data_IF_089112583902
#
_entry.id   IF_089112583902
#
_cell.length_a   1.000
_cell.length_b   1.000
_cell.length_c   1.000
_cell.angle_alpha   90.00
_cell.angle_beta   90.00
_cell.angle_gamma   90.00
#
_symmetry.space_group_name_H-M   'P 1'
#
loop_
_entity.id
_entity.type
_entity.pdbx_description
1 polymer ?
#
# COMPACT_ATOMS: atom_id res chain seq x y z
N UNK A 1 -2.65 17.37 -22.60
CA UNK A 1 -4.28 16.52 -22.12
C UNK A 1 -4.24 15.65 -21.90
N UNK A 2 -4.38 14.57 -20.71
CA UNK A 2 -4.84 13.13 -21.26
C UNK A 2 -6.13 13.19 -21.91
N UNK A 3 -5.96 12.16 -22.75
CA UNK A 3 -6.99 11.59 -23.55
C UNK A 3 -7.98 11.22 -22.82
N UNK A 4 -9.07 11.65 -23.45
CA UNK A 4 -10.27 11.47 -22.68
C UNK A 4 -10.83 10.06 -22.24
N UNK A 5 -11.66 10.09 -20.93
CA UNK A 5 -12.05 8.14 -20.81
C UNK A 5 -13.40 8.24 -21.92
N UNK A 6 -13.51 7.07 -22.07
CA UNK A 6 -14.35 7.19 -23.26
C UNK A 6 -16.06 7.49 -22.58
N UNK A 7 -16.74 8.27 -23.42
CA UNK A 7 -18.11 8.55 -22.29
C UNK A 7 -18.85 6.88 -21.97
N UNK A 8 -18.86 5.88 -22.28
CA UNK A 8 -19.35 4.50 -22.25
C UNK A 8 -19.16 4.27 -20.99
N UNK A 9 -18.46 4.27 -19.77
CA UNK A 9 -17.90 3.78 -18.99
C UNK A 9 -17.36 4.85 -17.96
N UNK A 10 -18.43 5.61 -16.98
CA UNK A 10 -17.73 6.85 -15.99
C UNK A 10 -17.60 5.87 -14.67
N UNK A 11 -16.56 6.01 -14.43
CA UNK A 11 -15.42 5.48 -13.53
C UNK A 11 -16.50 6.27 -11.91
N UNK A 12 -16.42 5.25 -10.87
CA UNK A 12 -17.03 5.96 -10.19
C UNK A 12 -16.42 7.17 -9.19
N UNK A 13 -17.60 7.41 -9.15
CA UNK A 13 -17.55 9.23 -7.88
C UNK A 13 -16.28 9.18 -6.65
N UNK A 14 -15.29 10.00 -6.18
CA UNK A 14 -14.32 9.73 -5.40
C UNK A 14 -15.33 9.31 -4.08
N UNK A 15 -16.57 10.06 -3.84
CA UNK A 15 -17.33 9.57 -2.84
C UNK A 15 -18.07 8.48 -2.45
N UNK A 16 -17.96 7.54 -3.95
CA UNK A 16 -18.26 6.00 -3.70
C UNK A 16 -17.17 5.52 -3.55
N UNK A 17 -15.97 5.57 -4.20
CA UNK A 17 -14.83 4.96 -4.12
C UNK A 17 -14.16 4.98 -2.36
N UNK A 18 -14.13 6.30 -1.76
CA UNK A 18 -13.99 6.84 -0.38
C UNK A 18 -15.25 5.70 0.55
N UNK A 19 -16.02 5.52 -0.35
CA UNK A 19 -16.80 4.37 1.09
C UNK A 19 -16.92 3.56 1.23
N UNK A 20 -16.00 2.69 0.71
CA UNK A 20 -15.01 1.89 0.60
C UNK A 20 -13.31 1.44 1.51
N UNK A 21 -13.28 2.93 1.78
CA UNK A 21 -12.13 2.89 2.90
C UNK A 21 -12.37 3.04 4.34
N UNK A 22 -11.52 3.38 5.02
CA UNK A 22 -11.33 3.30 6.50
C UNK A 22 -12.26 1.89 6.94
N UNK A 23 -13.16 2.19 7.65
CA UNK A 23 -13.83 0.58 7.99
C UNK A 23 -14.33 -0.76 7.53
N UNK A 24 -14.80 -0.23 6.54
CA UNK A 24 -15.28 -0.90 5.41
C UNK A 24 -14.06 -1.45 4.37
N UNK A 25 -12.87 -0.98 4.39
CA UNK A 25 -11.66 -0.56 3.43
C UNK A 25 -10.61 -2.05 3.93
N UNK A 26 -9.76 -2.05 3.28
CA UNK A 26 -8.88 -3.38 4.01
C UNK A 26 -8.35 -3.26 5.29
N UNK A 27 -7.88 -2.44 5.71
CA UNK A 27 -8.05 -1.94 7.32
C UNK A 27 -8.66 -2.12 8.58
N UNK A 28 -10.03 -1.85 7.86
CA UNK A 28 -11.07 -1.97 8.43
C UNK A 28 -11.67 -3.52 8.56
N UNK A 29 -11.73 -4.47 7.61
CA UNK A 29 -11.28 -5.31 7.22
C UNK A 29 -10.45 -6.68 8.56
N UNK A 30 -8.99 -5.69 8.69
CA UNK A 30 -8.22 -6.29 9.55
C UNK A 30 -8.78 -6.14 10.66
N UNK A 31 -9.23 -5.13 11.28
CA UNK A 31 -9.83 -4.99 12.66
C UNK A 31 -10.82 -6.01 12.49
N UNK A 32 -11.48 -6.25 11.88
CA UNK A 32 -13.11 -7.42 11.62
C UNK A 32 -12.54 -8.28 11.83
N UNK A 33 -11.55 -9.31 11.03
CA UNK A 33 -11.13 -10.47 10.72
C UNK A 33 -9.89 -10.47 12.03
N UNK A 34 -10.57 -11.04 13.18
CA UNK A 34 -8.82 -11.56 13.75
C UNK A 34 -8.98 -12.92 13.49
N UNK A 35 -9.30 -13.27 12.74
CA UNK A 35 -9.49 -15.17 12.11
C UNK A 35 -9.13 -15.05 11.00
N UNK A 36 -7.54 -15.01 10.62
CA UNK A 36 -6.84 -15.12 9.59
C UNK A 36 -7.95 -14.57 7.80
N UNK A 37 -6.56 -14.39 6.90
CA UNK A 37 -7.19 -13.70 6.10
C UNK A 37 -7.03 -12.19 5.89
N UNK A 38 -6.35 -11.56 6.43
CA UNK A 38 -5.87 -10.08 6.15
C UNK A 38 -5.06 -10.35 4.83
N UNK A 39 -5.70 -8.86 4.12
CA UNK A 39 -4.93 -8.62 2.87
C UNK A 39 -3.41 -8.81 3.20
N UNK A 40 -2.13 -8.91 2.70
CA UNK A 40 -1.06 -8.76 2.49
C UNK A 40 -0.67 -7.25 1.79
N UNK A 41 0.09 -6.86 2.83
CA UNK A 41 0.54 -5.47 2.47
C UNK A 41 1.99 -5.03 2.68
N UNK A 42 2.77 -6.07 2.92
CA UNK A 42 4.44 -6.25 2.50
C UNK A 42 4.87 -6.56 1.29
N UNK A 43 6.03 -5.95 0.94
CA UNK A 43 6.46 -6.51 -0.57
C UNK A 43 8.36 -6.04 -0.51
N UNK A 44 9.19 -6.91 -0.52
CA UNK A 44 10.28 -6.58 -0.79
C UNK A 44 10.78 -6.48 -2.75
N UNK A 45 10.37 -4.94 -2.92
CA UNK A 45 10.56 -4.50 -4.35
C UNK A 45 11.89 -5.44 -5.32
N UNK A 46 13.53 -5.79 -4.05
CA UNK A 46 14.19 -6.18 -4.84
C UNK A 46 14.15 -7.43 -5.05
N UNK A 47 13.27 -8.51 -3.91
CA UNK A 47 13.10 -9.94 -4.25
C UNK A 47 11.40 -9.95 -5.04
N UNK A 48 12.52 -11.02 -6.60
CA UNK A 48 11.59 -10.88 -7.55
C UNK A 48 10.39 -12.33 -7.55
N UNK A 49 10.98 -13.03 -6.47
CA UNK A 49 9.94 -14.22 -5.76
C UNK A 49 8.74 -13.91 -4.95
N UNK A 50 8.37 -12.47 -4.10
CA UNK A 50 7.80 -12.02 -3.40
C UNK A 50 6.56 -11.45 -4.61
N UNK A 51 5.40 -12.34 -4.56
CA UNK A 51 4.30 -11.98 -5.24
C UNK A 51 3.53 -11.51 -5.10
N UNK A 52 2.93 -12.03 -3.33
CA UNK A 52 1.48 -12.02 -2.61
C UNK A 52 0.83 -10.67 -3.03
N UNK A 53 1.75 -9.49 -2.62
CA UNK A 53 0.79 -8.16 -3.16
C UNK A 53 0.62 -8.15 -4.59
N UNK A 54 1.12 -8.18 -5.42
CA UNK A 54 1.50 -8.36 -6.77
C UNK A 54 -0.06 -9.35 -6.94
N UNK A 55 -0.43 -10.26 -6.81
CA UNK A 55 -1.34 -11.25 -7.03
C UNK A 55 -2.66 -10.14 -6.73
N UNK A 56 -2.49 -10.00 -5.18
CA UNK A 56 -3.66 -8.77 -4.85
C UNK A 56 -3.53 -7.64 -5.96
N UNK A 57 -3.17 -6.77 -6.01
CA UNK A 57 -2.92 -6.10 -7.36
C UNK A 57 -3.58 -6.72 -8.53
N UNK A 58 -3.53 -7.35 -9.44
CA UNK A 58 -3.65 -7.75 -10.10
C UNK A 58 -5.48 -8.59 -9.72
N UNK A 59 -5.25 -8.87 -8.50
CA UNK A 59 -6.93 -9.45 -8.66
C UNK A 59 -8.02 -7.99 -8.69
N UNK A 60 -7.76 -7.09 -7.81
CA UNK A 60 -8.69 -6.56 -7.91
C UNK A 60 -8.24 -5.22 -9.01
N UNK A 61 -7.43 -5.52 -9.69
CA UNK A 61 -7.38 -4.67 -10.89
C UNK A 61 -8.38 -5.38 -12.21
N UNK A 62 -8.36 -6.45 -12.19
CA UNK A 62 -9.23 -7.49 -13.08
C UNK A 62 -10.73 -7.38 -12.80
N UNK A 63 -10.94 -7.41 -11.51
CA UNK A 63 -12.27 -7.48 -11.06
C UNK A 63 -12.82 -6.22 -10.94
N UNK A 64 -11.53 -4.48 -11.04
CA UNK A 64 -12.36 -3.31 -11.41
C UNK A 64 -12.38 -3.21 -12.95
N UNK A 65 -11.81 -3.72 -13.58
CA UNK A 65 -12.07 -4.28 -15.13
C UNK A 65 -13.16 -4.53 -15.49
N UNK A 66 -13.50 -5.75 -14.82
CA UNK A 66 -14.77 -6.83 -15.08
C UNK A 66 -16.16 -5.50 -14.61
N UNK A 67 -16.07 -5.65 -13.34
CA UNK A 67 -17.11 -4.52 -13.14
C UNK A 67 -17.16 -2.71 -13.92
N UNK A 68 -16.43 -2.23 -14.41
CA UNK A 68 -16.85 -1.19 -15.30
C UNK A 68 -16.83 -1.86 -16.18
N UNK A 69 -16.56 -3.04 -17.02
CA UNK A 69 -17.04 -3.63 -18.09
C UNK A 69 -18.71 -4.34 -18.16
N UNK A 70 -19.03 -4.51 -16.91
CA UNK A 70 -20.77 -4.31 -16.42
C UNK A 70 -21.87 -3.23 -15.96
N UNK A 71 -21.27 -2.15 -16.00
CA UNK A 71 -21.59 -1.40 -15.57
C UNK A 71 -21.80 -0.87 -13.68
N UNK A 72 -21.82 -2.05 -13.47
CA UNK A 72 -21.37 -1.81 -11.70
C UNK A 72 -20.78 -1.33 -10.81
N UNK A 73 -21.65 -0.17 -10.88
CA UNK A 73 -20.45 1.11 -10.41
C UNK A 73 -20.25 0.61 -8.48
N UNK A 74 -21.32 -0.17 -8.13
CA UNK A 74 -21.03 -0.13 -6.54
C UNK A 74 -19.84 -1.05 -6.16
N UNK A 75 -19.68 -2.28 -7.10
CA UNK A 75 -18.56 -3.11 -7.69
C UNK A 75 -17.41 -2.54 -8.46
N UNK A 76 -17.52 -2.10 -9.02
CA UNK A 76 -16.19 -0.61 -9.31
C UNK A 76 -15.36 0.14 -7.93
N UNK A 77 -16.50 0.85 -7.80
CA UNK A 77 -16.08 1.58 -6.49
C UNK A 77 -15.48 0.59 -5.68
N UNK A 78 -15.84 -0.23 -4.83
CA UNK A 78 -15.48 -1.48 -3.81
C UNK A 78 -13.90 -1.81 -4.60
N UNK A 79 -13.83 -2.47 -5.57
CA UNK A 79 -12.41 -2.52 -6.18
C UNK A 79 -11.53 -1.52 -6.68
N UNK A 80 -11.57 -0.23 -6.92
CA UNK A 80 -10.76 1.04 -7.22
C UNK A 80 -10.21 1.16 -5.38
N UNK A 81 -11.18 1.43 -4.85
CA UNK A 81 -10.95 1.60 -3.12
C UNK A 81 -9.70 0.40 -2.95
N UNK A 82 -10.03 -0.72 -3.28
CA UNK A 82 -9.29 -1.88 -2.96
C UNK A 82 -7.39 -1.65 -3.84
N UNK A 83 -8.13 -1.74 -4.64
CA UNK A 83 -6.74 -1.40 -5.92
C UNK A 83 -5.85 -0.22 -5.00
N UNK A 84 -6.29 0.66 -4.98
CA UNK A 84 -5.66 2.09 -4.52
C UNK A 84 -4.77 1.70 -3.07
N UNK A 85 -5.72 0.96 -2.12
CA UNK A 85 -4.51 0.30 -0.92
C UNK A 85 -3.83 -0.35 -1.31
N UNK A 86 -3.97 -1.69 -2.04
CA UNK A 86 -3.04 -2.03 -2.47
C UNK A 86 -1.79 -1.64 -3.22
N UNK A 87 -2.20 -0.82 -3.97
CA UNK A 87 -0.67 0.30 -4.50
C UNK A 87 -0.04 1.34 -3.85
N UNK A 88 -0.90 2.09 -2.73
CA UNK A 88 -0.15 2.44 -1.65
C UNK A 88 0.83 2.11 -1.21
N UNK A 89 -0.13 0.66 0.14
CA UNK A 89 0.62 -0.27 0.58
C UNK A 89 2.20 -0.69 -0.14
N UNK A 90 1.85 -1.26 -1.08
CA UNK A 90 3.53 -1.66 -1.92
C UNK A 90 4.32 -0.58 -2.80
N UNK A 91 3.91 1.15 -2.42
CA UNK A 91 4.81 2.06 -2.33
C UNK A 91 4.70 2.80 -1.06
N UNK A 92 4.71 2.40 -0.20
CA UNK A 92 4.71 2.48 0.91
C UNK A 92 6.05 2.42 1.71
N UNK A 93 7.31 3.13 1.96
CA UNK A 93 8.39 2.39 2.47
C UNK A 93 8.92 1.48 3.35
N UNK A 94 7.45 1.92 4.75
CA UNK A 94 7.46 0.80 6.14
C UNK A 94 7.42 -0.70 5.80
N UNK A 95 6.51 -0.52 4.18
CA UNK A 95 5.87 -1.81 3.63
C UNK A 95 7.31 -2.43 3.05
N UNK A 96 8.29 -1.77 2.57
CA UNK A 96 9.50 -2.64 1.95
C UNK A 96 10.19 -3.41 3.05
N UNK A 97 10.13 -2.50 4.71
CA UNK A 97 10.98 -3.69 5.14
C UNK A 97 10.55 -4.93 5.75
N UNK A 98 11.49 -6.11 6.08
CA UNK A 98 11.19 -7.17 6.28
C UNK A 98 10.48 -7.21 7.71
N UNK A 99 9.31 -6.72 7.45
CA UNK A 99 8.81 -6.48 9.09
C UNK A 99 8.12 -7.77 9.76
N UNK A 100 7.85 -9.46 8.72
CA UNK A 100 7.35 -10.46 9.63
C UNK A 100 8.54 -11.47 9.88
N UNK A 101 9.76 -11.05 9.02
CA UNK A 101 10.85 -11.81 9.79
C UNK A 101 11.30 -11.36 10.85
N UNK A 102 11.77 -10.25 10.95
CA UNK A 102 11.89 -9.28 12.31
C UNK A 102 11.07 -9.24 13.34
N UNK A 103 9.67 -9.50 13.18
CA UNK A 103 8.96 -9.92 14.14
C UNK A 103 9.15 -11.49 14.66
N UNK A 104 9.19 -12.04 13.61
CA UNK A 104 8.90 -13.50 13.87
C UNK A 104 10.75 -13.90 14.77
N UNK A 105 11.34 -13.19 14.53
CA UNK A 105 12.61 -13.19 15.12
C UNK A 105 12.90 -12.39 16.29
N UNK A 106 11.92 -11.22 16.89
CA UNK A 106 11.62 -10.82 17.63
C UNK A 106 11.05 -11.61 18.71
N UNK A 107 10.68 -12.45 18.43
CA UNK A 107 9.21 -13.54 19.07
C UNK A 107 9.89 -15.07 19.14
N UNK A 108 11.24 -15.48 18.67
CA UNK A 108 11.82 -16.27 18.59
C UNK A 108 11.35 -17.48 17.88
N UNK A 109 10.78 -17.25 16.21
CA UNK A 109 9.99 -17.74 15.57
C UNK A 109 9.09 -18.64 15.65
N UNK A 110 7.68 -17.75 16.83
CA UNK A 110 6.40 -17.70 16.52
C UNK A 110 5.61 -17.49 15.46
N UNK A 111 5.09 -18.23 14.76
CA UNK A 111 4.41 -18.20 13.46
C UNK A 111 2.96 -17.04 13.61
N UNK A 112 2.30 -16.23 12.81
CA UNK A 112 1.56 -15.42 12.96
C UNK A 112 0.38 -16.27 13.34
N UNK A 113 -0.17 -16.79 13.10
CA UNK A 113 -1.22 -17.34 13.34
C UNK A 113 -1.40 -17.69 14.98
N UNK A 114 -0.50 -17.69 15.85
CA UNK A 114 -0.41 -18.32 16.77
C UNK A 114 -0.39 -17.10 17.85
N UNK A 115 -0.75 -15.45 17.30
CA UNK A 115 -0.41 -14.50 17.74
C UNK A 115 -2.20 -14.24 18.38
N UNK A 116 -2.66 -14.50 19.41
CA UNK A 116 -3.75 -14.22 19.59
C UNK A 116 -4.34 -13.06 20.52
N UNK A 117 -4.85 -12.35 20.00
CA UNK A 117 -5.87 -11.13 20.82
C UNK A 117 -4.38 -9.57 20.87
N UNK A 118 -4.81 -8.69 21.23
CA UNK A 118 -3.80 -7.59 21.25
C UNK A 118 -2.64 -7.59 22.16
N UNK A 119 -3.09 -8.47 23.54
CA UNK A 119 -2.03 -9.00 24.12
C UNK A 119 -0.85 -9.79 23.82
N UNK A 120 -1.13 -10.31 22.68
CA UNK A 120 -0.32 -11.68 21.94
C UNK A 120 0.07 -10.95 21.03
N UNK A 121 -0.18 -9.75 20.26
CA UNK A 121 0.54 -9.06 19.64
C UNK A 121 2.04 -8.10 20.20
N UNK A 122 1.76 -7.33 21.49
CA UNK A 122 2.17 -6.20 21.67
C UNK A 122 3.21 -6.63 22.70
N UNK A 123 2.94 -8.04 23.76
CA UNK A 123 3.96 -8.86 24.93
C UNK A 123 4.43 -9.86 24.16
N UNK A 124 5.90 -10.04 24.33
CA UNK A 124 6.95 -11.16 24.05
C UNK A 124 7.23 -11.89 25.12
N UNK A 125 6.70 -13.15 25.06
CA UNK A 125 7.17 -13.83 26.36
C UNK A 125 8.41 -14.59 26.17
N UNK A 126 9.40 -14.46 27.34
CA UNK A 126 10.49 -14.92 27.63
C UNK A 126 10.52 -15.75 28.64
N UNK A 127 11.62 -16.24 28.82
CA UNK A 127 11.97 -17.12 29.91
C UNK A 127 12.10 -16.39 31.54
N UNK A 128 12.58 -15.12 31.48
CA UNK A 128 11.99 -14.16 32.61
C UNK A 128 11.62 -12.93 32.09
N UNK A 129 10.94 -12.69 33.07
CA UNK A 129 10.57 -11.41 33.23
C UNK A 129 11.33 -10.15 32.59
N UNK A 130 12.58 -9.94 32.78
CA UNK A 130 13.41 -9.27 32.37
C UNK A 130 13.56 -9.25 30.77
N UNK A 131 14.13 -10.05 30.22
CA UNK A 131 14.12 -10.42 28.94
C UNK A 131 12.46 -9.94 28.26
N UNK A 132 11.76 -10.85 28.91
CA UNK A 132 10.38 -10.51 28.08
C UNK A 132 10.18 -8.85 28.11
N UNK A 133 10.09 -7.94 29.04
CA UNK A 133 10.31 -6.94 28.97
C UNK A 133 11.08 -5.67 27.69
N UNK A 134 12.72 -6.29 28.00
CA UNK A 134 13.31 -5.74 26.99
C UNK A 134 13.21 -6.04 25.56
N UNK A 135 12.22 -7.56 25.49
CA UNK A 135 11.96 -7.84 23.86
C UNK A 135 10.75 -6.84 23.63
N UNK A 136 9.59 -7.15 24.33
CA UNK A 136 8.71 -6.28 24.40
C UNK A 136 8.62 -4.60 23.82
N UNK A 137 9.84 -4.35 24.76
CA UNK A 137 10.22 -2.85 23.93
C UNK A 137 11.36 -2.77 22.73
N UNK A 138 11.76 -3.67 22.04
CA UNK A 138 12.05 -3.43 20.95
C UNK A 138 10.98 -3.87 20.20
N UNK A 139 9.66 -4.51 20.52
CA UNK A 139 8.56 -4.38 19.64
C UNK A 139 7.80 -3.18 19.77
N UNK A 140 7.34 -2.37 21.16
CA UNK A 140 6.42 -1.35 21.24
C UNK A 140 7.33 -0.10 21.98
N UNK A 141 8.36 -0.39 22.17
CA UNK A 141 9.30 1.01 22.72
C UNK A 141 9.47 2.09 22.03
N UNK A 142 9.60 3.16 22.54
CA UNK A 142 9.84 4.60 21.43
C UNK A 142 10.67 4.28 19.99
N UNK A 143 11.93 3.60 20.18
CA UNK A 143 12.05 2.99 18.81
C UNK A 143 11.82 0.86 18.51
N UNK A 144 10.45 1.37 18.71
CA UNK A 144 10.78 -0.39 18.46
C UNK A 144 9.58 -0.23 17.23
N UNK A 145 9.63 -1.55 16.72
CA UNK A 145 9.61 -2.23 15.34
C UNK A 145 7.94 -1.47 14.78
N UNK A 146 7.41 -1.90 15.80
CA UNK A 146 5.33 -1.19 15.60
C UNK A 146 5.37 -0.13 16.09
N UNK A 147 5.98 0.49 16.61
CA UNK A 147 6.35 2.42 16.53
C UNK A 147 6.92 2.74 16.15
N UNK A 148 7.88 2.40 15.47
CA UNK A 148 8.58 3.19 14.47
C UNK A 148 7.92 3.24 12.96
N UNK A 149 7.54 2.06 12.83
CA UNK A 149 6.10 2.06 11.49
C UNK A 149 5.21 2.82 11.73
N UNK A 150 4.27 2.96 12.69
CA UNK A 150 3.10 3.51 12.97
C UNK A 150 3.44 5.07 13.00
N UNK A 151 4.53 5.47 13.51
CA UNK A 151 5.09 6.54 13.29
C UNK A 151 5.57 7.01 12.21
N UNK A 152 6.23 6.87 11.28
CA UNK A 152 6.84 6.88 9.85
C UNK A 152 5.47 6.78 8.79
N UNK A 153 4.22 5.95 9.23
CA UNK A 153 3.00 6.36 8.42
C UNK A 153 2.33 7.87 8.92
N UNK A 154 2.52 7.95 9.94
CA UNK A 154 1.53 9.10 10.49
C UNK A 154 1.99 10.20 10.09
N UNK A 155 3.61 10.37 10.33
CA UNK A 155 4.41 11.47 9.69
C UNK A 155 4.11 11.37 7.90
N UNK A 156 4.46 10.53 7.42
CA UNK A 156 3.81 10.68 5.79
C UNK A 156 2.86 11.22 5.33
N UNK A 157 1.69 10.64 5.84
CA UNK A 157 0.32 11.02 5.41
C UNK A 157 -0.15 12.66 6.00
N UNK A 158 0.60 13.33 7.63
CA UNK A 158 0.51 14.25 7.60
C UNK A 158 1.38 15.62 7.05
N UNK A 159 2.36 14.84 6.08
CA UNK A 159 3.50 15.85 4.97
C UNK A 159 2.85 15.79 3.88
N UNK A 160 1.48 14.83 3.70
CA UNK A 160 1.33 14.35 2.35
C UNK A 160 -0.24 15.38 2.11
N UNK A 161 -1.08 15.06 3.38
CA UNK A 161 -2.36 15.55 3.20
C UNK A 161 -2.98 16.75 2.90
N UNK A 162 -1.44 17.86 3.18
CA UNK A 162 -2.13 19.27 2.64
C UNK A 162 -1.51 19.58 1.12
N UNK A 163 -1.15 18.36 0.27
CA UNK A 163 -0.26 18.79 -1.16
C UNK A 163 -1.70 18.69 -1.97
N UNK A 164 -1.31 19.81 -3.12
CA UNK A 164 -2.05 19.62 -4.44
C UNK A 164 -1.09 18.96 -5.16
N UNK A 165 -1.97 17.70 -6.17
CA UNK A 165 -0.94 16.64 -6.86
C UNK A 165 -1.47 16.85 -8.70
N UNK A 166 -2.02 18.25 -8.86
CA UNK A 166 -2.13 18.61 -10.23
C UNK A 166 -1.18 17.91 -10.99
N UNK A 167 0.35 18.10 -10.53
CA UNK A 167 1.49 17.96 -11.30
C UNK A 167 1.90 16.71 -11.37
N UNK A 168 1.06 15.71 -10.47
CA UNK A 168 1.31 14.63 -9.85
C UNK A 168 0.48 13.78 -11.23
N UNK A 169 -0.47 14.34 -12.11
CA UNK A 169 -1.07 13.49 -13.24
C UNK A 169 -0.03 12.34 -14.04
N UNK A 170 -0.45 11.86 -14.64
CA UNK A 170 0.62 10.97 -15.69
C UNK A 170 0.86 11.44 -16.69
N UNK A 171 1.99 11.37 -17.31
CA UNK A 171 2.02 11.98 -18.40
C UNK A 171 1.35 11.03 -19.75
N UNK A 172 1.65 11.30 -21.01
CA UNK A 172 0.96 11.00 -22.55
C UNK A 172 2.31 9.52 -22.23
N UNK A 173 3.21 9.40 -22.08
CA UNK A 173 4.32 8.34 -21.98
C UNK A 173 4.32 7.32 -20.90
N UNK A 174 3.67 7.74 -19.40
CA UNK A 174 3.29 7.13 -18.52
C UNK A 174 1.68 5.87 -19.06
N UNK A 175 1.33 6.58 -19.70
CA UNK A 175 0.02 6.25 -19.86
C UNK A 175 0.28 4.63 -21.32
N UNK A 176 1.01 5.45 -21.83
CA UNK A 176 1.88 4.25 -23.30
C UNK A 176 2.48 3.19 -22.20
N UNK A 177 3.46 3.43 -21.68
CA UNK A 177 4.12 2.37 -20.72
C UNK A 177 2.77 1.65 -19.77
N UNK A 178 2.00 2.01 -19.17
CA UNK A 178 0.89 1.46 -18.50
C UNK A 178 0.39 0.01 -19.37
N UNK A 179 -0.24 0.80 -21.07
CA UNK A 179 -1.04 0.30 -22.16
C UNK A 179 0.05 -1.02 -22.29
N UNK A 180 1.28 -0.77 -22.80
CA UNK A 180 2.25 -1.63 -23.01
C UNK A 180 3.03 -2.70 -22.48
N UNK A 181 3.62 -2.29 -21.11
CA UNK A 181 3.80 -3.06 -20.32
C UNK A 181 2.95 -4.19 -19.35
N UNK A 182 1.91 -3.24 -18.95
CA UNK A 182 1.08 -3.56 -17.95
C UNK A 182 1.09 -3.05 -16.21
N UNK A 183 0.15 -2.99 -15.74
CA UNK A 183 -0.06 -2.84 -14.37
C UNK A 183 1.36 -2.76 -13.49
N UNK A 184 1.33 -4.47 -13.51
CA UNK A 184 2.51 -4.74 -12.53
C UNK A 184 3.37 -4.64 -12.95
N UNK A 185 3.86 -4.61 -14.29
CA UNK A 185 5.09 -4.44 -14.04
C UNK A 185 6.03 -2.34 -14.47
N UNK A 186 4.94 -1.97 -14.41
CA UNK A 186 4.69 -0.21 -14.25
C UNK A 186 5.29 0.03 -12.83
N UNK A 187 4.23 -1.09 -11.84
CA UNK A 187 4.11 -0.85 -10.58
C UNK A 187 5.48 -1.51 -9.97
N UNK A 188 5.83 -2.70 -10.30
CA UNK A 188 7.30 -3.01 -10.13
C UNK A 188 8.93 -2.16 -10.40
N UNK A 189 8.62 -1.24 -11.52
CA UNK A 189 9.32 -0.46 -11.38
C UNK A 189 9.12 0.65 -10.79
N UNK A 190 8.30 1.52 -10.37
CA UNK A 190 8.11 2.32 -9.31
C UNK A 190 8.34 2.11 -7.94
N UNK A 191 7.68 0.86 -7.27
CA UNK A 191 7.96 0.19 -6.35
C UNK A 191 9.49 0.12 -5.90
N UNK A 192 10.80 -0.33 -6.84
CA UNK A 192 12.07 -0.31 -6.74
C UNK A 192 12.28 0.98 -6.66
N UNK A 193 12.16 2.02 -7.67
CA UNK A 193 12.63 3.88 -7.66
C UNK A 193 12.02 4.12 -6.21
N UNK A 194 11.15 3.59 -5.49
CA UNK A 194 10.65 4.21 -4.04
C UNK A 194 11.30 3.63 -2.98
N UNK A 195 12.31 2.26 -3.36
CA UNK A 195 13.11 1.31 -2.67
C UNK A 195 14.39 2.15 -2.65
N UNK A 196 14.91 2.48 -3.58
CA UNK A 196 16.18 3.52 -3.78
C UNK A 196 16.21 4.79 -3.36
N UNK A 197 15.22 4.93 -2.76
CA UNK A 197 14.73 6.44 -1.94
C UNK A 197 15.45 6.40 -0.39
N UNK A 198 15.50 4.96 0.22
CA UNK A 198 15.60 4.61 1.45
C UNK A 198 15.21 5.33 2.41
N UNK A 199 13.57 5.79 2.56
CA UNK A 199 13.05 7.07 2.74
C UNK A 199 12.40 6.22 4.61
N UNK A 200 12.74 5.02 4.84
CA UNK A 200 11.81 4.30 5.93
C UNK A 200 13.15 4.09 7.02
N UNK A 201 14.65 3.54 6.06
CA UNK A 201 16.12 3.44 6.80
C UNK A 201 16.24 4.51 7.05
N UNK A 202 16.10 5.95 6.48
CA UNK A 202 16.72 7.28 6.79
C UNK A 202 15.99 7.86 7.78
N UNK A 203 14.57 7.69 8.29
CA UNK A 203 13.53 7.84 9.06
C UNK A 203 13.75 7.14 10.27
N UNK A 204 14.49 5.70 10.03
CA UNK A 204 14.30 5.01 11.16
C UNK A 204 15.66 5.27 12.28
N UNK A 205 16.60 6.07 11.46
CA UNK A 205 18.13 6.58 11.87
C UNK A 205 17.76 7.78 12.94
N UNK A 206 17.47 8.75 11.71
CA UNK A 206 17.38 10.10 12.29
C UNK A 206 16.11 10.67 12.31
N UNK A 207 15.04 10.45 12.19
CA UNK A 207 13.22 10.79 12.58
C UNK A 207 12.95 11.57 11.40
N UNK A 208 12.10 12.35 11.62
CA UNK A 208 11.68 13.72 10.87
C UNK A 208 12.58 14.60 10.45
N UNK A 209 13.73 14.08 8.98
CA UNK A 209 14.85 15.21 9.29
C UNK A 209 13.89 16.31 7.65
N UNK A 210 14.25 17.48 7.78
CA UNK A 210 14.25 18.24 6.41
C UNK A 210 14.54 17.37 5.35
N UNK A 211 15.63 17.05 4.91
CA UNK A 211 15.50 15.89 3.32
C UNK A 211 14.23 14.89 3.67
N UNK A 212 14.28 14.13 4.57
CA UNK A 212 13.33 12.91 4.52
C UNK A 212 11.95 13.53 4.08
N UNK A 213 11.48 14.58 4.75
CA UNK A 213 9.81 15.18 4.51
C UNK A 213 9.78 15.88 3.75
N UNK A 214 10.99 16.20 2.87
CA UNK A 214 11.32 16.86 1.30
C UNK A 214 11.01 15.82 0.26
N UNK A 215 11.88 14.22 0.56
CA UNK A 215 11.73 13.92 -0.62
C UNK A 215 10.39 12.70 -0.48
N UNK A 216 9.39 12.83 0.54
CA UNK A 216 7.93 12.36 0.75
C UNK A 216 7.42 13.12 0.12
N UNK A 217 7.42 14.65 -0.17
CA UNK A 217 6.70 15.38 -0.46
C UNK A 217 6.71 15.22 -2.04
N UNK A 218 8.08 15.35 -2.14
CA UNK A 218 8.36 15.51 -4.07
C UNK A 218 8.44 14.17 -4.77
N UNK A 219 8.94 13.06 -4.11
CA UNK A 219 9.15 11.89 -4.56
C UNK A 219 8.42 10.88 -4.59
N UNK A 220 8.03 10.43 -3.11
CA UNK A 220 6.95 9.32 -2.45
C UNK A 220 5.65 9.52 -3.43
N UNK A 221 5.00 10.70 -2.63
CA UNK A 221 3.77 10.96 -2.71
C UNK A 221 3.14 11.28 -4.28
N UNK A 222 3.89 11.79 -5.32
CA UNK A 222 3.39 11.65 -6.44
C UNK A 222 3.61 10.55 -7.36
N UNK A 223 4.37 9.69 -7.42
CA UNK A 223 4.11 8.71 -7.15
C UNK A 223 2.98 7.48 -7.30
N UNK A 224 3.01 7.90 -5.67
CA UNK A 224 1.91 6.73 -5.34
C UNK A 224 0.75 7.22 -5.96
N UNK A 225 0.59 8.80 -6.38
CA UNK A 225 -1.06 9.46 -6.99
C UNK A 225 -0.93 9.02 -8.64
N UNK A 226 0.62 9.26 -8.38
CA UNK A 226 0.24 8.69 -10.72
C UNK A 226 0.22 7.25 -10.58
N UNK A 227 0.83 6.24 -9.74
CA UNK A 227 0.46 4.93 -9.76
C UNK A 227 -1.09 4.35 -10.06
N UNK A 228 -1.58 5.50 -8.73
CA UNK A 228 -3.07 4.89 -8.47
C UNK A 228 -3.84 4.91 -9.61
N UNK A 229 -3.51 6.48 -9.88
CA UNK A 229 -4.36 7.02 -11.65
C UNK A 229 -4.06 6.11 -12.50
N UNK A 230 -3.08 5.59 -12.99
CA UNK A 230 -2.69 4.94 -14.01
C UNK A 230 -3.09 3.29 -13.99
N UNK A 231 -3.50 2.64 -13.02
CA UNK A 231 -3.93 1.78 -13.01
C UNK A 231 -5.19 1.66 -13.26
N UNK A 232 -6.49 2.51 -12.26
CA UNK A 232 -7.71 3.16 -12.84
C UNK A 232 -7.43 3.40 -13.97
N UNK A 233 -6.71 4.17 -14.77
CA UNK A 233 -7.11 5.02 -16.15
C UNK A 233 -7.04 3.54 -17.12
N UNK A 234 -5.71 2.31 -16.83
CA UNK A 234 -5.86 1.59 -17.89
C UNK A 234 -7.16 0.36 -17.48
N UNK A 235 -7.44 0.35 -16.39
CA UNK A 235 -8.97 -0.59 -15.98
C UNK A 235 -10.15 0.22 -16.87
N UNK A 236 -10.07 1.47 -17.09
CA UNK A 236 -11.53 2.13 -18.02
C UNK A 236 -10.97 2.00 -19.24
N UNK A 237 -9.22 1.94 -19.90
CA UNK A 237 -9.56 1.44 -20.77
C UNK A 237 -9.52 0.10 -21.65
N UNK A 238 -9.29 -1.23 -20.59
CA UNK A 238 -9.09 -1.84 -21.16
C UNK A 238 -11.09 -2.55 -20.96
N UNK A 239 -11.68 -2.29 -19.82
CA UNK A 239 -12.75 -2.45 -20.26
C UNK A 239 -13.86 -2.02 -21.23
N UNK A 240 -13.68 -0.80 -21.23
CA UNK A 240 -14.13 0.11 -23.14
C UNK A 240 -13.87 -0.93 -23.86
N UNK A 241 -12.49 -1.62 -24.11
CA UNK A 241 -11.83 -2.40 -25.55
C UNK A 241 -12.87 -4.07 -25.36
N UNK A 242 -13.40 -4.28 -24.21
CA UNK A 242 -14.19 -5.82 -23.78
C UNK A 242 -15.81 -5.34 -24.10
N UNK A 243 -15.49 -4.25 -24.15
CA UNK A 243 -17.43 -3.74 -24.56
C UNK A 243 -17.46 -3.41 -26.23
N UNK A 244 -16.82 -3.75 -26.97
CA UNK A 244 -16.80 -3.18 -28.76
C UNK A 244 -16.43 -4.91 -29.24
#
# INVERSE_FOLDING_TARGET
MLPLLPDKHPFPTIQQVLNFEGEQGPDGAKLKRLRGGQPWHFVDPLDVSDTELHDQILLHYRALVKALGQDDDVRAAFEAAWLAHALVDGLTPAHHYPYEAELSRLRGGEARHTRKGLAGRLYVKRDTVSKSVLQSLKLVGPRGLLTTHAMFEAGAYALILPLQFKKALPSRTDIENVVSDGVIDVFKRTAREVAELNLYERFYELGWTQPVSRDVRRELAPRMVRMVTLAWYAACLEAAKGAA
#
